data_IF_385336481748
#
_entry.id   IF_385336481748
#
_cell.length_a   1.000
_cell.length_b   1.000
_cell.length_c   1.000
_cell.angle_alpha   90.00
_cell.angle_beta   90.00
_cell.angle_gamma   90.00
#
_symmetry.space_group_name_H-M   'P 1'
#
loop_
_entity.id
_entity.type
_entity.pdbx_description
1 polymer ?
#
# COMPACT_ATOMS: atom_id res chain seq x y z
N UNK A 1 9.34 19.14 -10.89
CA UNK A 1 9.06 17.62 -11.37
C UNK A 1 8.04 17.34 -12.00
N UNK A 2 8.48 16.47 -13.05
CA UNK A 2 7.27 16.01 -13.76
C UNK A 2 6.35 15.35 -13.12
N UNK A 3 4.64 15.47 -13.45
CA UNK A 3 3.68 15.22 -12.32
C UNK A 3 4.01 13.65 -12.55
N UNK A 4 4.24 12.63 -13.50
CA UNK A 4 4.89 11.00 -13.91
C UNK A 4 6.02 10.67 -12.74
N UNK A 5 6.91 11.67 -12.43
CA UNK A 5 7.67 11.33 -11.48
C UNK A 5 7.31 11.48 -10.22
N UNK A 6 6.21 12.30 -9.73
CA UNK A 6 5.81 12.66 -7.73
C UNK A 6 4.78 11.27 -7.71
N UNK A 7 4.05 11.09 -8.98
CA UNK A 7 3.26 9.93 -9.00
C UNK A 7 4.31 8.23 -8.44
N UNK A 8 5.45 7.56 -9.17
CA UNK A 8 5.97 7.23 -9.26
C UNK A 8 6.62 7.57 -7.88
N UNK A 9 7.41 8.35 -7.54
CA UNK A 9 8.00 8.36 -6.35
C UNK A 9 6.83 7.66 -4.73
N UNK A 10 5.63 8.94 -4.94
CA UNK A 10 4.41 7.67 -4.28
C UNK A 10 4.36 6.54 -4.11
N UNK A 11 4.28 5.68 -5.16
CA UNK A 11 4.23 4.81 -5.16
C UNK A 11 5.36 3.74 -4.57
N UNK A 12 6.81 3.71 -5.20
CA UNK A 12 8.27 3.29 -4.49
C UNK A 12 7.80 3.80 -2.76
N UNK A 13 7.47 4.85 -2.34
CA UNK A 13 7.36 5.02 -1.11
C UNK A 13 6.12 3.95 -0.38
N UNK A 14 4.98 3.59 -1.33
CA UNK A 14 4.08 2.98 -0.61
C UNK A 14 4.59 1.70 -0.33
N UNK A 15 5.16 0.84 -1.39
CA UNK A 15 6.08 -0.50 -1.35
C UNK A 15 6.90 -0.35 -0.25
N UNK A 16 7.86 0.44 -0.20
CA UNK A 16 8.79 0.50 1.10
C UNK A 16 8.23 0.57 2.46
N UNK A 17 6.71 1.54 2.73
CA UNK A 17 6.06 1.49 3.51
C UNK A 17 5.02 -0.21 3.99
N UNK A 18 5.20 -0.83 2.86
CA UNK A 18 4.56 -1.82 2.64
C UNK A 18 5.50 -2.95 3.98
N UNK A 19 6.02 -2.84 2.81
CA UNK A 19 7.32 -3.91 2.75
C UNK A 19 8.14 -3.83 4.68
N UNK A 20 7.95 -2.57 5.12
CA UNK A 20 8.21 -2.07 6.43
C UNK A 20 7.46 -2.93 7.39
N UNK A 21 5.95 -2.98 6.92
CA UNK A 21 5.04 -3.37 7.82
C UNK A 21 5.03 -5.08 8.38
N UNK A 22 5.26 -5.42 7.21
CA UNK A 22 5.20 -7.24 7.15
C UNK A 22 6.90 -7.28 7.55
N UNK A 23 8.10 -6.27 7.46
CA UNK A 23 9.32 -6.18 8.29
C UNK A 23 8.67 -6.33 9.98
N UNK A 24 8.62 -5.28 10.47
CA UNK A 24 7.89 -4.88 11.46
C UNK A 24 7.40 -6.69 12.44
N UNK A 25 6.09 -7.18 11.72
CA UNK A 25 5.33 -8.16 12.16
C UNK A 25 6.54 -9.27 12.40
N UNK A 26 7.49 -9.62 11.73
CA UNK A 26 8.23 -10.79 12.00
C UNK A 26 9.33 -10.47 12.37
N UNK A 27 10.18 -9.17 12.68
CA UNK A 27 10.89 -8.77 13.29
C UNK A 27 11.14 -9.51 15.16
N UNK A 28 10.24 -9.71 15.53
CA UNK A 28 10.06 -10.26 17.03
C UNK A 28 10.75 -11.80 16.82
N UNK A 29 11.15 -12.51 15.98
CA UNK A 29 11.91 -13.71 15.87
C UNK A 29 12.93 -13.58 16.12
N UNK A 30 13.69 -12.23 15.84
CA UNK A 30 15.04 -12.33 15.74
C UNK A 30 16.01 -12.38 17.18
N UNK A 31 14.59 -12.20 18.33
CA UNK A 31 15.27 -11.93 19.96
C UNK A 31 14.20 -13.37 20.61
N UNK A 32 13.61 -14.61 19.72
CA UNK A 32 12.80 -15.49 20.21
C UNK A 32 11.84 -14.98 20.65
N UNK A 33 11.25 -13.78 20.30
CA UNK A 33 9.63 -13.45 20.97
C UNK A 33 8.97 -13.97 20.23
N UNK A 34 7.73 -14.22 20.41
CA UNK A 34 6.39 -14.56 19.82
C UNK A 34 6.16 -13.66 18.74
N UNK A 35 5.56 -14.23 17.50
CA UNK A 35 4.48 -13.85 16.42
C UNK A 35 3.31 -14.27 16.35
N UNK A 36 2.52 -13.33 15.54
CA UNK A 36 1.19 -13.78 15.67
C UNK A 36 1.20 -14.97 14.58
N UNK A 37 0.52 -16.26 15.16
CA UNK A 37 0.65 -17.65 14.47
C UNK A 37 -0.73 -17.96 14.68
N UNK A 38 -1.57 -18.36 13.38
CA UNK A 38 -2.45 -19.27 13.11
C UNK A 38 -2.67 -20.40 14.41
N UNK A 39 -3.66 -20.55 14.92
CA UNK A 39 -3.47 -21.44 15.48
C UNK A 39 -4.04 -23.47 14.62
N UNK A 40 -4.07 -22.95 13.87
CA UNK A 40 -4.23 -24.10 12.47
C UNK A 40 -2.52 -24.01 11.71
N UNK A 41 -1.37 -23.08 11.91
CA UNK A 41 -0.28 -23.44 11.62
C UNK A 41 -0.39 -23.18 9.83
N UNK A 42 -1.67 -22.22 9.54
CA UNK A 42 -1.67 -22.20 8.07
C UNK A 42 -2.48 -21.05 7.64
N UNK A 43 -2.03 -19.71 7.40
CA UNK A 43 -2.68 -18.39 6.58
C UNK A 43 -3.69 -19.21 5.30
N UNK A 44 -4.75 -18.83 5.77
CA UNK A 44 -5.72 -18.55 4.33
C UNK A 44 -5.38 -18.38 3.17
N UNK A 45 -5.38 -18.88 1.78
CA UNK A 45 -4.79 -19.05 0.90
C UNK A 45 -5.14 -17.41 0.17
N UNK A 46 -6.55 -16.99 0.68
CA UNK A 46 -7.43 -16.09 0.05
C UNK A 46 -6.28 -14.52 0.82
N UNK A 47 -5.97 -14.86 2.11
CA UNK A 47 -5.86 -13.74 2.96
C UNK A 47 -3.98 -13.47 2.27
N UNK A 48 -3.50 -14.83 1.46
CA UNK A 48 -2.29 -14.61 1.25
C UNK A 48 -1.92 -13.94 -0.18
N UNK A 49 -2.61 -14.41 -1.33
CA UNK A 49 -3.36 -13.66 -2.19
C UNK A 49 -3.16 -12.48 -2.07
N UNK A 50 -4.69 -12.40 -1.00
CA UNK A 50 -4.74 -10.48 -1.15
C UNK A 50 -3.88 -9.60 -0.74
N UNK A 51 -2.70 -10.30 0.24
CA UNK A 51 -1.88 -10.06 0.66
C UNK A 51 -0.56 -9.18 -0.23
N UNK A 52 -0.43 -10.28 -1.14
CA UNK A 52 0.57 -10.23 -2.25
C UNK A 52 0.16 -9.29 -3.42
N UNK A 53 -1.36 -9.14 -3.89
CA UNK A 53 -1.91 -8.13 -4.36
C UNK A 53 -1.62 -6.91 -4.08
N UNK A 54 -2.28 -6.42 -2.62
CA UNK A 54 -2.00 -5.16 -2.09
C UNK A 54 -0.94 -4.17 -2.05
N UNK A 55 0.33 -5.52 -1.11
CA UNK A 55 1.52 -4.82 -1.12
C UNK A 55 2.65 -5.23 -2.07
N UNK A 56 2.17 -5.66 -3.50
CA UNK A 56 2.99 -5.78 -4.05
C UNK A 56 2.47 -5.29 -5.82
N UNK A 57 1.69 -6.69 -6.30
CA UNK A 57 1.51 -6.26 -7.68
C UNK A 57 0.65 -5.28 -8.14
N UNK A 58 -0.59 -4.78 -7.34
CA UNK A 58 -0.95 -3.43 -7.77
C UNK A 58 -0.11 -1.73 -7.22
N UNK A 59 0.87 -2.08 -6.41
CA UNK A 59 1.64 -0.64 -6.16
C UNK A 59 2.84 -1.01 -7.58
N UNK A 60 3.38 -1.73 -7.75
CA UNK A 60 4.25 -2.37 -9.17
C UNK A 60 3.49 -1.80 -10.64
N UNK A 61 2.14 -2.15 -10.46
CA UNK A 61 1.18 -1.67 -11.45
C UNK A 61 0.90 -0.47 -11.71
N UNK A 62 1.00 0.58 -10.42
CA UNK A 62 0.52 2.01 -10.40
C UNK A 62 1.88 2.59 -10.88
N UNK A 63 3.35 2.15 -10.41
CA UNK A 63 4.15 2.26 -10.55
C UNK A 63 4.34 2.59 -12.56
N UNK A 64 4.22 1.69 -12.79
CA UNK A 64 4.59 1.39 -14.51
C UNK A 64 3.67 1.69 -14.92
N UNK A 65 2.12 2.33 -14.50
CA UNK A 65 1.47 3.32 -15.39
C UNK A 65 1.81 4.81 -15.22
N UNK A 66 2.13 5.15 -13.63
CA UNK A 66 2.75 6.36 -13.58
C UNK A 66 3.99 6.79 -14.68
N UNK A 67 4.68 5.60 -14.89
CA UNK A 67 5.97 5.94 -15.37
C UNK A 67 5.88 6.45 -17.54
N UNK A 68 4.61 5.10 -17.89
CA UNK A 68 3.97 4.73 -18.88
C UNK A 68 3.23 5.43 -19.59
N UNK A 69 2.22 5.56 -18.98
CA UNK A 69 0.71 5.89 -19.23
C UNK A 69 0.89 7.62 -19.91
N UNK A 70 0.58 7.47 -20.87
CA UNK A 70 0.06 8.49 -22.38
C UNK A 70 -0.69 9.11 -22.40
N UNK A 71 -1.94 7.27 -22.49
CA UNK A 71 -3.37 7.86 -22.97
C UNK A 71 -3.97 7.98 -22.00
N UNK A 72 -5.75 8.73 -21.51
CA UNK A 72 -6.52 8.71 -20.77
C UNK A 72 -6.85 7.53 -20.14
N UNK A 73 -7.53 6.74 -20.58
CA UNK A 73 -7.65 5.79 -20.31
C UNK A 73 -6.62 4.85 -19.41
N UNK A 74 -5.81 4.79 -19.61
CA UNK A 74 -4.31 4.15 -18.47
C UNK A 74 -4.00 5.15 -17.31
N UNK A 75 -4.32 6.61 -17.51
CA UNK A 75 -4.37 7.48 -16.53
C UNK A 75 -5.83 7.33 -15.39
N UNK A 76 -6.56 6.72 -15.81
CA UNK A 76 -8.11 6.52 -15.25
C UNK A 76 -8.20 5.50 -14.61
N UNK A 77 -7.21 4.45 -15.41
CA UNK A 77 -6.81 3.02 -14.22
C UNK A 77 -5.63 3.16 -13.08
N UNK A 78 -4.89 4.18 -13.53
CA UNK A 78 -3.60 4.73 -12.47
C UNK A 78 -4.59 5.22 -11.27
N UNK A 79 -5.99 5.87 -11.65
CA UNK A 79 -6.64 6.38 -10.48
C UNK A 79 -7.25 5.79 -9.44
N UNK A 80 -8.00 4.88 -10.37
CA UNK A 80 -8.70 3.86 -10.43
C UNK A 80 -7.83 2.43 -8.86
N UNK A 81 -6.47 2.24 -9.37
CA UNK A 81 -5.74 1.77 -8.78
C UNK A 81 -5.23 2.30 -6.81
N UNK A 82 -5.20 3.44 -7.38
CA UNK A 82 -4.79 4.60 -6.27
C UNK A 82 -6.20 4.69 -5.00
N UNK A 83 -6.78 4.76 -5.95
CA UNK A 83 -8.31 4.26 -5.07
C UNK A 83 -8.72 3.48 -4.35
N UNK A 84 -8.29 2.23 -4.68
CA UNK A 84 -8.39 1.02 -3.92
C UNK A 84 -7.74 0.88 -3.23
N UNK A 85 -6.39 1.18 -3.37
CA UNK A 85 -5.42 1.18 -2.50
C UNK A 85 -5.53 2.50 -1.31
N UNK A 86 -5.71 3.26 -1.68
CA UNK A 86 -6.05 4.11 -0.15
C UNK A 86 -7.45 3.74 0.78
N UNK A 87 -8.47 3.09 0.08
CA UNK A 87 -9.52 2.35 0.34
C UNK A 87 -9.21 1.48 1.19
N UNK A 88 -8.04 0.62 1.19
CA UNK A 88 -7.82 -0.52 1.36
C UNK A 88 -6.25 -0.38 2.79
N UNK A 89 -5.96 0.61 2.79
CA UNK A 89 -5.13 1.40 3.78
C UNK A 89 -6.00 1.83 4.99
N UNK A 90 -6.78 2.55 4.54
CA UNK A 90 -7.63 3.14 5.56
C UNK A 90 -8.37 2.71 6.29
N UNK A 91 -9.21 1.01 5.58
CA UNK A 91 -9.99 0.48 6.38
C UNK A 91 -8.90 -0.81 7.20
N UNK A 92 -7.89 -1.43 6.63
CA UNK A 92 -6.68 -2.01 7.41
C UNK A 92 -6.37 -0.94 8.58
N UNK A 93 -6.18 0.22 9.15
CA UNK A 93 -5.71 1.45 9.28
C UNK A 93 -6.43 1.43 10.88
N UNK A 94 -8.00 0.60 10.48
CA UNK A 94 -9.10 0.51 11.39
C UNK A 94 -8.21 -0.63 12.60
N UNK A 95 -7.18 -1.36 12.57
CA UNK A 95 -6.65 -2.72 13.17
C UNK A 95 -6.14 -2.10 14.54
N UNK A 96 -5.40 -0.66 14.32
CA UNK A 96 -5.25 0.18 15.27
C UNK A 96 -5.66 0.41 16.59
N UNK A 97 -7.53 0.15 16.34
CA UNK A 97 -8.57 0.23 16.77
C UNK A 97 -8.67 -1.39 17.71
N UNK A 98 -8.83 -2.14 17.28
CA UNK A 98 -8.98 -3.38 17.94
C UNK A 98 -7.83 -4.61 18.40
N UNK A 99 -6.46 -4.05 17.70
CA UNK A 99 -5.59 -4.52 18.33
C UNK A 99 -4.37 -3.68 18.41
N UNK A 100 -4.57 -3.12 19.24
CA UNK A 100 -3.28 -1.85 19.06
C UNK A 100 -1.65 -2.28 19.28
N UNK A 101 -1.34 -2.10 18.46
CA UNK A 101 0.61 -2.30 18.47
C UNK A 101 1.35 -1.30 18.26
N UNK A 102 2.07 -0.87 19.04
CA UNK A 102 2.30 0.73 18.89
C UNK A 102 3.95 0.76 17.93
N UNK A 103 4.64 -0.29 17.23
CA UNK A 103 5.30 -0.20 16.10
C UNK A 103 4.49 0.00 14.89
N UNK A 104 2.86 -0.53 15.18
CA UNK A 104 1.67 -0.11 13.99
C UNK A 104 1.47 1.13 13.88
N UNK A 105 1.86 2.10 14.98
CA UNK A 105 1.29 3.03 14.72
C UNK A 105 1.88 4.09 14.07
N UNK A 106 3.26 3.96 13.93
CA UNK A 106 3.79 5.11 13.19
C UNK A 106 3.93 4.16 11.52
N UNK A 107 3.19 3.33 11.06
CA UNK A 107 3.28 2.62 10.08
C UNK A 107 1.66 2.74 8.98
N UNK A 108 0.74 2.47 9.51
CA UNK A 108 -0.48 2.68 9.64
C UNK A 108 -0.63 4.22 8.83
N UNK A 109 -1.13 5.14 9.74
CA UNK A 109 -1.07 6.82 9.50
C UNK A 109 -0.12 7.08 7.77
N UNK A 110 0.64 6.56 8.46
CA UNK A 110 2.02 7.08 6.92
C UNK A 110 1.28 6.52 5.87
N UNK A 111 0.64 5.09 5.67
CA UNK A 111 0.45 4.51 4.64
C UNK A 111 -0.86 5.31 4.03
N UNK A 112 -1.68 5.40 4.97
CA UNK A 112 -3.10 6.19 5.03
C UNK A 112 -2.61 7.32 4.18
N UNK A 113 -2.06 8.47 4.77
CA UNK A 113 -1.61 9.89 3.88
C UNK A 113 -0.72 9.55 2.49
N UNK A 114 0.18 8.51 2.65
CA UNK A 114 0.86 8.81 1.28
C UNK A 114 -0.39 7.74 0.42
N UNK A 115 -1.11 6.72 0.39
CA UNK A 115 -1.99 6.49 -0.28
C UNK A 115 -3.01 7.67 -0.96
N UNK A 116 -3.87 8.77 0.29
CA UNK A 116 -4.97 9.82 0.28
C UNK A 116 -3.82 10.76 -0.93
N UNK A 117 -2.80 11.34 -0.48
CA UNK A 117 -2.34 11.66 -1.26
C UNK A 117 -2.02 11.54 -2.71
N UNK A 118 -1.29 10.08 -3.16
CA UNK A 118 -1.37 9.65 -4.50
C UNK A 118 -2.45 9.88 -5.42
N UNK A 119 -4.18 9.47 -4.31
CA UNK A 119 -5.12 9.35 -5.27
C UNK A 119 -5.76 11.07 -5.48
N UNK A 120 -4.65 12.03 -5.05
CA UNK A 120 -5.14 13.61 -5.12
C UNK A 120 -4.25 13.66 -6.01
N UNK A 121 -3.07 13.36 -6.19
CA UNK A 121 -2.12 13.69 -7.87
C UNK A 121 -2.35 13.19 -8.81
N UNK A 122 -2.94 11.71 -8.42
CA UNK A 122 -3.26 10.82 -9.70
C UNK A 122 -4.60 11.58 -10.48
N UNK A 123 -4.95 12.29 -9.23
CA UNK A 123 -6.73 12.39 -10.18
C UNK A 123 -6.54 14.11 -10.56
N UNK A 124 -5.38 14.66 -10.41
CA UNK A 124 -5.39 15.94 -10.93
C UNK A 124 -4.20 15.76 -12.48
N UNK A 125 -3.63 14.40 -12.20
CA UNK A 125 -2.99 14.21 -13.05
C UNK A 125 -3.80 13.60 -14.31
N UNK A 126 -5.16 12.55 -14.10
CA UNK A 126 -5.84 12.73 -15.22
C UNK A 126 -6.95 13.53 -15.68
N UNK A 127 -6.90 14.59 -14.91
CA UNK A 127 -7.88 15.74 -14.94
C UNK A 127 -7.09 16.73 -16.11
N UNK A 128 -5.43 16.92 -16.22
CA UNK A 128 -5.10 17.76 -17.29
C UNK A 128 -5.08 17.51 -18.84
N UNK A 129 -5.76 16.46 -19.26
CA UNK A 129 -5.94 16.01 -20.46
C UNK A 129 -7.72 16.43 -20.87
#
# INVERSE_FOLDING_TARGET
MKENIKLSFLWVAIVAGMSSHSLMDVMPLFWNADIAISKDGVAPVSMLVMMAVVSFTLPITGLLLSLYAVKRCYKMVHFCLAALLALFCTVHSTELIFSFELQQLFIHPMLVILSITLVYEAWKWYKKV
#
